data_IF_572008294522
#
_entry.id   IF_572008294522
#
_cell.length_a   1.000
_cell.length_b   1.000
_cell.length_c   1.000
_cell.angle_alpha   90.00
_cell.angle_beta   90.00
_cell.angle_gamma   90.00
#
_symmetry.space_group_name_H-M   'P 1'
#
loop_
_entity.id
_entity.type
_entity.pdbx_description
1 polymer ?
#
# COMPACT_ATOMS: atom_id res chain seq x y z
N UNK A 1 1.72 -1.07 -28.18
CA UNK A 1 1.08 -0.36 -27.19
C UNK A 1 2.40 -0.60 -26.30
N UNK A 2 3.52 0.07 -25.90
CA UNK A 2 4.55 -0.34 -24.65
C UNK A 2 3.73 -0.38 -23.57
N UNK A 3 3.67 -1.43 -22.69
CA UNK A 3 2.80 -1.46 -21.43
C UNK A 3 3.78 -0.70 -20.80
N UNK A 4 3.83 0.59 -20.17
CA UNK A 4 4.51 1.12 -19.56
C UNK A 4 3.98 0.75 -18.01
N UNK A 5 4.51 -0.37 -17.26
CA UNK A 5 4.69 -0.54 -15.97
C UNK A 5 5.09 0.82 -15.41
N UNK A 6 4.51 1.36 -14.43
CA UNK A 6 5.25 2.47 -13.59
C UNK A 6 5.95 2.01 -12.83
N UNK A 7 7.46 2.66 -12.78
CA UNK A 7 8.25 2.00 -11.17
C UNK A 7 7.95 1.96 -10.14
N UNK A 8 6.71 1.55 -9.84
CA UNK A 8 6.09 0.81 -9.04
C UNK A 8 6.18 -0.29 -8.35
N UNK A 9 7.22 0.24 -7.26
CA UNK A 9 7.42 -1.47 -6.54
C UNK A 9 6.30 -2.33 -5.91
N UNK A 10 6.77 -3.71 -6.21
CA UNK A 10 6.03 -4.64 -5.93
C UNK A 10 5.64 -4.48 -4.11
N UNK A 11 4.18 -5.04 -3.82
CA UNK A 11 3.70 -5.01 -2.81
C UNK A 11 4.23 -6.06 -2.02
N UNK A 12 5.24 -5.64 -1.20
CA UNK A 12 5.89 -7.06 -0.22
C UNK A 12 5.50 -7.02 0.87
N UNK A 13 4.32 -6.20 1.48
CA UNK A 13 4.00 -5.95 2.85
C UNK A 13 3.58 -5.33 3.29
N UNK A 14 3.30 -5.20 4.56
CA UNK A 14 2.91 -4.03 5.51
C UNK A 14 3.55 -2.43 5.42
N UNK A 15 4.82 -3.10 5.29
CA UNK A 15 5.79 -1.72 5.23
C UNK A 15 5.66 -1.11 4.12
N UNK A 16 5.21 -1.39 3.01
CA UNK A 16 5.40 -0.53 1.42
C UNK A 16 4.22 -0.77 0.75
N UNK A 17 3.02 -1.28 1.87
CA UNK A 17 0.95 -1.06 1.75
C UNK A 17 0.71 0.58 1.08
N UNK A 18 1.08 1.57 2.10
CA UNK A 18 0.64 2.82 1.89
C UNK A 18 1.15 3.33 0.85
N UNK A 19 2.53 3.22 0.32
CA UNK A 19 2.69 4.03 -1.05
C UNK A 19 2.62 3.18 -1.73
N UNK A 20 2.78 1.74 -1.92
CA UNK A 20 2.38 0.80 -2.93
C UNK A 20 0.64 1.06 -3.36
N UNK A 21 -0.40 1.38 -2.45
CA UNK A 21 -1.74 1.49 -2.72
C UNK A 21 -2.14 2.81 -3.33
N UNK A 22 -1.15 3.87 -2.83
CA UNK A 22 -1.32 5.48 -3.73
C UNK A 22 -0.64 5.12 -5.30
N UNK A 23 0.11 4.38 -5.35
CA UNK A 23 1.01 4.35 -6.75
C UNK A 23 -0.28 3.26 -7.33
N UNK A 24 -0.98 1.94 -6.95
CA UNK A 24 -1.26 1.45 -7.56
C UNK A 24 -2.93 2.09 -8.02
N UNK A 25 -3.08 2.85 -7.26
CA UNK A 25 -4.52 3.72 -7.36
C UNK A 25 -4.56 4.60 -8.66
N UNK A 26 -3.24 5.23 -8.53
CA UNK A 26 -3.29 6.55 -9.43
C UNK A 26 -2.95 5.41 -10.76
N UNK A 27 -2.16 4.35 -10.94
CA UNK A 27 -1.72 3.90 -11.84
C UNK A 27 -3.26 3.15 -12.37
N UNK A 28 -4.01 3.02 -11.84
CA UNK A 28 -5.75 2.30 -12.36
C UNK A 28 -6.70 3.56 -12.62
N UNK A 29 -5.90 4.56 -11.93
CA UNK A 29 -6.78 5.59 -12.59
C UNK A 29 -6.53 6.12 -14.08
N UNK A 30 -5.51 6.26 -14.39
CA UNK A 30 -4.88 6.38 -15.03
C UNK A 30 -4.96 5.25 -16.56
N UNK A 31 -5.55 4.30 -16.43
CA UNK A 31 -5.85 3.39 -17.08
C UNK A 31 -7.36 3.49 -17.49
N UNK A 32 -8.70 3.87 -16.37
CA UNK A 32 -9.53 4.20 -16.72
C UNK A 32 -10.09 2.67 -15.99
N UNK A 33 -9.31 2.01 -15.37
CA UNK A 33 -9.88 0.94 -14.56
C UNK A 33 -10.55 1.22 -13.12
N UNK A 34 -10.06 2.31 -12.73
CA UNK A 34 -10.55 2.24 -11.24
C UNK A 34 -12.15 2.34 -10.88
N UNK A 35 -13.22 2.78 -11.48
CA UNK A 35 -14.33 1.93 -11.41
C UNK A 35 -14.63 0.66 -11.06
N UNK A 36 -13.76 0.22 -11.33
CA UNK A 36 -14.16 -1.68 -11.50
C UNK A 36 -13.67 -1.81 -9.87
N UNK A 37 -13.14 -1.37 -8.56
CA UNK A 37 -12.68 -1.20 -7.90
C UNK A 37 -14.09 -0.98 -6.70
N UNK A 38 -14.77 0.45 -6.95
CA UNK A 38 -15.64 1.23 -6.57
C UNK A 38 -17.05 0.66 -6.61
N UNK A 39 -17.37 -0.06 -7.75
CA UNK A 39 -18.16 -0.17 -8.50
C UNK A 39 -18.52 -1.74 -9.14
N UNK A 40 -19.77 -2.88 -8.66
CA UNK A 40 -19.90 -4.27 -9.22
C UNK A 40 -20.40 -3.98 -10.55
N UNK A 41 -19.18 -4.51 -11.44
CA UNK A 41 -19.29 -5.35 -12.55
C UNK A 41 -20.77 -5.16 -13.18
N UNK A 42 -21.71 -4.64 -13.48
CA UNK A 42 -22.98 -5.34 -14.02
C UNK A 42 -23.24 -5.81 -15.86
N UNK A 43 -22.45 -5.03 -16.27
CA UNK A 43 -21.72 -5.32 -17.69
C UNK A 43 -20.98 -6.20 -18.08
N UNK A 44 -21.05 -6.73 -19.66
CA UNK A 44 -20.03 -7.29 -20.41
C UNK A 44 -18.71 -6.78 -20.60
N UNK A 45 -18.94 -5.44 -21.01
CA UNK A 45 -17.44 -4.49 -21.30
C UNK A 45 -17.04 -4.56 -19.35
N UNK A 46 -18.08 -3.60 -18.62
CA UNK A 46 -17.18 -3.63 -17.36
C UNK A 46 -16.73 -5.24 -16.73
N UNK A 47 -17.18 -6.42 -17.05
CA UNK A 47 -16.60 -7.59 -16.56
C UNK A 47 -15.36 -7.85 -17.30
N UNK A 48 -14.93 -6.97 -18.22
CA UNK A 48 -13.75 -7.55 -19.01
C UNK A 48 -12.56 -6.62 -18.37
N UNK A 49 -12.80 -5.64 -18.17
CA UNK A 49 -12.37 -4.22 -17.23
C UNK A 49 -11.70 -4.52 -15.67
N UNK A 50 -13.11 -4.99 -15.11
CA UNK A 50 -12.88 -6.09 -13.60
C UNK A 50 -11.46 -7.18 -13.86
N UNK A 51 -11.84 -7.94 -15.05
CA UNK A 51 -10.64 -9.05 -14.96
C UNK A 51 -8.70 -8.19 -15.90
N UNK A 52 -9.05 -7.15 -16.59
CA UNK A 52 -7.79 -6.49 -16.70
C UNK A 52 -7.23 -5.24 -15.48
N UNK A 53 -7.81 -4.53 -14.75
CA UNK A 53 -7.87 -4.27 -13.10
C UNK A 53 -7.22 -5.08 -12.61
N UNK A 54 -7.84 -6.59 -12.45
CA UNK A 54 -7.54 -7.81 -11.16
C UNK A 54 -6.11 -7.92 -11.75
N UNK A 55 -5.85 -8.17 -12.88
CA UNK A 55 -4.23 -8.85 -13.36
C UNK A 55 -3.32 -8.03 -13.27
N UNK A 56 -3.81 -6.46 -13.55
CA UNK A 56 -2.93 -5.19 -12.79
C UNK A 56 -2.59 -5.63 -11.48
N UNK A 57 -3.55 -5.49 -10.81
CA UNK A 57 -3.28 -5.43 -9.57
C UNK A 57 -2.26 -6.76 -8.82
N UNK A 58 -2.44 -8.35 -9.36
CA UNK A 58 -1.86 -9.04 -9.03
C UNK A 58 -0.34 -9.54 -9.82
N UNK A 59 -0.17 -8.03 -10.89
CA UNK A 59 1.57 -8.29 -11.32
C UNK A 59 2.49 -7.38 -10.36
N UNK A 60 1.63 -6.63 -9.96
CA UNK A 60 2.29 -5.95 -9.09
C UNK A 60 2.21 -5.88 -7.27
N UNK A 61 1.70 -7.25 -7.01
CA UNK A 61 2.22 -8.09 -5.69
C UNK A 61 3.06 -9.08 -5.61
N UNK A 62 3.67 -8.91 -5.02
CA UNK A 62 5.32 -10.20 -4.82
C UNK A 62 4.26 -11.69 -4.53
N UNK A 63 4.83 -12.44 -4.85
CA UNK A 63 4.43 -13.85 -5.19
C UNK A 63 3.82 -14.72 -3.90
N UNK A 64 4.93 -14.41 -2.95
CA UNK A 64 4.54 -14.62 -1.39
C UNK A 64 3.45 -14.08 -0.98
N UNK A 65 2.94 -13.25 -1.39
CA UNK A 65 1.65 -12.46 -0.76
C UNK A 65 0.48 -13.24 -1.49
N UNK A 66 0.41 -13.78 -2.58
CA UNK A 66 -0.33 -14.39 -3.02
C UNK A 66 -1.48 -15.35 -2.35
N UNK A 67 -0.97 -15.65 -1.65
CA UNK A 67 -2.25 -16.59 -0.56
C UNK A 67 -2.97 -15.66 -0.19
N UNK A 68 -2.69 -14.56 -0.01
CA UNK A 68 -3.93 -13.49 0.31
C UNK A 68 -4.73 -12.97 -0.16
N UNK A 69 -4.73 -13.32 -1.57
CA UNK A 69 -5.42 -12.94 -2.95
C UNK A 69 -6.19 -13.28 -3.90
N UNK A 70 -5.66 -15.10 -3.55
CA UNK A 70 -6.15 -15.78 -4.21
C UNK A 70 -7.64 -16.66 -4.75
N UNK A 71 -8.24 -16.09 -3.47
CA UNK A 71 -9.94 -16.40 -3.25
C UNK A 71 -10.73 -15.18 -3.93
N UNK A 72 -10.19 -14.03 -4.22
CA UNK A 72 -10.89 -12.75 -4.88
C UNK A 72 -11.06 -13.11 -6.52
N UNK A 73 -12.10 -12.88 -6.43
CA UNK A 73 -12.81 -13.12 -7.60
C UNK A 73 -13.11 -11.70 -8.37
N UNK A 74 -13.42 -10.78 -8.07
CA UNK A 74 -12.97 -9.81 -8.58
C UNK A 74 -12.24 -8.58 -8.11
N UNK A 75 -11.88 -7.64 -9.14
CA UNK A 75 -10.67 -6.55 -8.69
C UNK A 75 -11.17 -5.79 -7.29
N UNK A 76 -12.34 -5.31 -7.26
CA UNK A 76 -12.74 -5.10 -5.99
C UNK A 76 -12.32 -5.90 -4.58
N UNK A 77 -12.69 -7.15 -4.78
CA UNK A 77 -12.43 -8.19 -3.89
C UNK A 77 -10.55 -8.10 -3.68
N UNK A 78 -10.40 -8.29 -4.24
CA UNK A 78 -8.95 -8.52 -4.29
C UNK A 78 -7.98 -7.11 -3.73
N UNK A 79 -8.79 -5.91 -3.74
CA UNK A 79 -8.25 -4.69 -3.86
C UNK A 79 -8.42 -4.64 -2.11
N UNK A 80 -9.78 -5.21 -1.46
CA UNK A 80 -9.57 -5.06 -0.26
C UNK A 80 -9.56 -5.99 0.42
N UNK A 81 -9.05 -6.98 0.13
CA UNK A 81 -8.19 -8.09 0.97
C UNK A 81 -6.74 -7.89 1.23
N UNK A 82 -6.41 -7.56 -0.02
CA UNK A 82 -5.14 -6.57 0.59
C UNK A 82 -5.52 -5.10 1.36
N UNK A 83 -5.75 -4.51 0.86
CA UNK A 83 -6.50 -3.28 2.57
C UNK A 83 -6.33 -4.17 3.72
N UNK A 84 -7.16 -4.98 4.03
CA UNK A 84 -7.65 -5.84 5.45
C UNK A 84 -6.25 -6.63 6.14
N UNK A 85 -5.57 -6.39 4.92
CA UNK A 85 -4.45 -8.11 5.29
C UNK A 85 -3.09 -7.09 5.57
N UNK A 86 -2.90 -5.47 4.76
CA UNK A 86 -2.27 -5.05 5.35
C UNK A 86 -1.88 -3.46 5.24
N UNK A 87 -3.14 -2.81 5.07
CA UNK A 87 -3.58 -1.33 5.97
C UNK A 87 -3.18 -1.56 7.16
N UNK A 88 -2.25 -0.81 8.00
CA UNK A 88 -1.63 -0.83 9.06
C UNK A 88 -3.15 0.47 9.25
N UNK A 89 -3.81 0.05 10.06
CA UNK A 89 -4.94 0.83 10.78
C UNK A 89 -3.69 1.65 11.35
N UNK A 90 -3.62 3.04 11.22
CA UNK A 90 -2.66 3.95 12.25
C UNK A 90 -2.49 3.75 13.65
N UNK A 91 -2.68 3.04 14.65
CA UNK A 91 -2.94 2.56 15.34
C UNK A 91 -1.03 2.08 15.79
N UNK A 92 -1.40 1.06 14.88
CA UNK A 92 0.08 0.30 15.02
C UNK A 92 1.02 0.86 14.27
N UNK A 93 1.23 1.52 13.23
CA UNK A 93 2.24 2.78 12.85
C UNK A 93 2.29 3.93 14.28
N UNK A 94 1.65 4.26 14.51
CA UNK A 94 1.56 5.31 16.25
C UNK A 94 1.75 4.61 17.29
N UNK A 95 1.84 3.26 17.54
CA UNK A 95 2.90 2.87 18.83
C UNK A 95 4.05 2.44 18.23
N UNK A 96 4.34 2.31 16.88
CA UNK A 96 5.51 1.86 16.63
C UNK A 96 6.76 3.47 16.33
N UNK A 97 5.99 4.31 16.09
CA UNK A 97 6.46 5.37 16.75
C UNK A 97 6.60 5.93 17.76
N UNK A 98 5.46 6.16 18.19
CA UNK A 98 5.42 5.97 19.94
C UNK A 98 6.79 5.27 20.98
N UNK A 99 6.68 4.22 20.41
CA UNK A 99 7.72 3.33 21.05
C UNK A 99 9.34 3.81 20.41
N UNK A 100 9.39 4.00 18.77
CA UNK A 100 10.56 4.68 18.57
C UNK A 100 11.03 5.97 19.45
N UNK A 101 10.36 6.87 19.77
CA UNK A 101 10.47 8.51 20.43
C UNK A 101 10.69 8.03 21.82
N UNK A 102 10.16 6.75 22.37
CA UNK A 102 10.62 6.53 24.29
C UNK A 102 11.77 5.72 24.11
N UNK A 103 11.79 5.43 22.99
CA UNK A 103 13.22 4.19 22.92
C UNK A 103 14.20 4.74 22.79
N UNK A 104 14.40 5.89 21.71
CA UNK A 104 15.56 6.63 21.30
C UNK A 104 16.33 7.19 22.54
N UNK A 105 16.96 6.72 22.90
CA UNK A 105 18.21 7.42 23.16
C UNK A 105 19.65 8.08 23.19
N UNK A 106 19.94 9.34 23.58
CA UNK A 106 21.13 10.30 22.89
C UNK A 106 22.46 9.78 22.94
N UNK A 107 22.30 8.04 23.66
CA UNK A 107 23.44 7.16 23.42
C UNK A 107 23.80 6.29 22.20
N UNK A 108 22.29 6.42 21.78
CA UNK A 108 22.82 5.18 20.53
C UNK A 108 22.52 6.59 18.72
N UNK A 109 22.85 7.91 19.25
CA UNK A 109 22.73 8.93 18.45
C UNK A 109 24.27 9.27 18.16
N UNK A 110 24.88 9.41 17.27
CA UNK A 110 26.17 10.07 16.79
C UNK A 110 26.14 11.04 16.70
N UNK A 111 25.28 12.13 17.28
CA UNK A 111 25.24 13.48 17.67
C UNK A 111 24.34 14.09 18.52
N UNK A 112 24.16 14.64 18.95
CA UNK A 112 22.78 15.41 19.17
C UNK A 112 22.07 16.02 18.05
N UNK A 113 22.65 15.85 17.23
CA UNK A 113 21.60 16.96 16.13
C UNK A 113 21.18 15.68 15.31
N UNK A 114 21.15 15.00 15.15
CA UNK A 114 20.93 13.19 14.74
C UNK A 114 19.60 13.31 15.26
N UNK A 115 20.19 12.81 16.77
CA UNK A 115 19.14 12.89 17.86
C UNK A 115 17.55 13.63 17.74
N UNK A 116 17.88 14.85 17.79
CA UNK A 116 17.22 15.89 17.38
C UNK A 116 16.75 15.75 16.17
N UNK A 117 16.90 15.17 15.10
CA UNK A 117 16.20 15.17 13.87
C UNK A 117 15.34 14.56 13.84
N UNK A 118 16.35 12.70 15.12
CA UNK A 118 15.35 11.74 14.81
C UNK A 118 13.98 12.08 15.33
N UNK A 119 13.89 12.55 16.82
CA UNK A 119 13.01 12.80 17.61
C UNK A 119 11.69 13.79 17.12
N UNK A 120 12.18 14.73 16.66
CA UNK A 120 11.72 15.48 16.03
C UNK A 120 11.16 14.76 14.53
N UNK A 121 11.29 14.49 13.93
CA UNK A 121 10.60 13.75 12.32
C UNK A 121 9.88 12.62 13.25
N UNK A 122 9.73 11.55 13.89
CA UNK A 122 9.42 10.96 14.56
C UNK A 122 7.81 11.37 15.12
N UNK A 123 8.06 12.79 15.81
CA UNK A 123 7.27 13.44 16.40
C UNK A 123 6.21 14.28 15.39
N UNK A 124 6.48 14.29 13.93
CA UNK A 124 5.94 15.09 13.03
C UNK A 124 5.21 14.05 12.52
N UNK A 125 5.71 12.60 12.48
CA UNK A 125 5.20 11.40 11.37
C UNK A 125 3.85 10.70 12.37
N UNK A 126 4.38 11.35 13.91
CA UNK A 126 2.81 10.77 14.98
C UNK A 126 2.00 11.39 14.85
N UNK A 127 1.79 12.68 14.25
CA UNK A 127 0.44 14.15 14.26
C UNK A 127 0.35 14.23 13.01
N UNK A 128 1.07 13.39 12.17
CA UNK A 128 0.39 13.51 10.72
C UNK A 128 -0.64 11.93 10.43
#
# INVERSE_FOLDING_TARGET
>A
MANFLPSIEKLSGRENYNNWAFAMQAYLEHEDLWSCIVDIPDTPEQLKWDAKAKSKIIMMVHTANFVHITSGKTAKEVWEKLRETFQDYGLCRKVGLMRKLILTKLNDCSSMEEYVSTVVGTSQMLNA
#
